data_IF_997662126178
#
_entry.id   IF_997662126178
#
_cell.length_a   1.000
_cell.length_b   1.000
_cell.length_c   1.000
_cell.angle_alpha   90.00
_cell.angle_beta   90.00
_cell.angle_gamma   90.00
#
_symmetry.space_group_name_H-M   'P 1'
#
loop_
_entity.id
_entity.type
_entity.pdbx_description
1 polymer ?
#
# COMPACT_ATOMS: atom_id res chain seq x y z
N UNK A 1 -11.06 10.06 -3.45
CA UNK A 1 -12.05 8.43 -3.45
C UNK A 1 -11.15 7.33 -2.89
N UNK A 2 -11.46 6.50 -3.14
CA UNK A 2 -11.22 5.13 -2.41
C UNK A 2 -9.72 4.28 -4.13
N UNK A 3 -8.40 3.71 -3.39
CA UNK A 3 -7.30 3.67 -4.18
C UNK A 3 -7.08 2.47 -3.68
N UNK A 4 -6.36 1.58 -4.59
CA UNK A 4 -5.60 0.48 -4.39
C UNK A 4 -4.56 0.03 -4.80
N UNK A 5 -3.97 -0.18 -3.95
CA UNK A 5 -2.36 -0.76 -4.85
C UNK A 5 -2.05 -2.29 -5.09
N UNK A 6 -2.22 -2.89 -6.43
CA UNK A 6 -2.23 -4.34 -6.44
C UNK A 6 -0.76 -4.64 -6.31
N UNK A 7 0.12 -5.42 -5.36
CA UNK A 7 1.31 -5.49 -5.63
C UNK A 7 1.89 -7.16 -5.85
N UNK A 8 2.49 -7.53 -6.61
CA UNK A 8 3.24 -8.82 -7.12
C UNK A 8 4.34 -8.98 -6.24
N UNK A 9 4.62 -9.66 -5.56
CA UNK A 9 5.60 -9.96 -4.72
C UNK A 9 5.94 -11.46 -4.08
N UNK A 10 7.01 -11.27 -3.55
CA UNK A 10 7.49 -12.85 -3.07
C UNK A 10 8.19 -12.50 -1.64
N UNK A 11 8.26 -13.67 -0.88
CA UNK A 11 8.70 -13.09 0.38
C UNK A 11 9.13 -14.88 0.37
N UNK A 12 10.59 -14.55 1.56
CA UNK A 12 11.23 -15.65 2.07
C UNK A 12 10.40 -16.31 3.31
N UNK A 13 9.58 -15.62 3.63
CA UNK A 13 9.01 -15.77 5.02
C UNK A 13 7.32 -16.14 4.92
N UNK A 14 7.03 -17.15 5.90
CA UNK A 14 5.35 -17.11 5.82
C UNK A 14 4.53 -16.24 6.14
N UNK A 15 4.89 -15.01 6.97
CA UNK A 15 4.24 -13.84 7.03
C UNK A 15 5.39 -12.54 6.67
N UNK A 16 4.49 -11.44 6.26
CA UNK A 16 5.14 -10.13 6.52
C UNK A 16 3.85 -8.75 6.63
N UNK A 17 4.28 -7.79 7.11
CA UNK A 17 3.31 -6.40 7.03
C UNK A 17 4.20 -5.61 5.50
N UNK A 18 2.90 -5.44 5.22
CA UNK A 18 3.02 -4.63 3.79
C UNK A 18 2.51 -3.24 3.93
N UNK A 19 3.39 -1.94 4.05
CA UNK A 19 2.64 -1.05 4.24
C UNK A 19 3.31 0.19 3.36
N UNK A 20 2.25 0.98 3.08
CA UNK A 20 1.80 1.71 1.49
C UNK A 20 1.76 2.90 1.91
N UNK A 21 2.97 3.97 1.32
CA UNK A 21 2.11 5.45 1.47
C UNK A 21 2.39 5.95 -0.03
N UNK A 22 1.03 6.89 -0.46
CA UNK A 22 1.68 7.97 -1.30
C UNK A 22 1.58 9.27 -0.55
N UNK A 23 2.59 9.62 -1.52
CA UNK A 23 3.43 11.20 -1.41
C UNK A 23 2.65 12.54 -2.41
N UNK A 24 2.79 13.25 -2.19
CA UNK A 24 2.88 14.27 -2.99
C UNK A 24 4.49 15.17 -2.35
N UNK A 25 5.00 15.12 -3.72
CA UNK A 25 6.65 15.59 -3.52
C UNK A 25 6.25 16.76 -4.53
N UNK A 26 6.77 17.75 -3.71
CA UNK A 26 7.02 19.35 -4.44
C UNK A 26 8.64 19.33 -4.99
N UNK A 27 8.00 20.62 -6.12
CA UNK A 27 9.80 20.86 -6.85
C UNK A 27 10.23 20.82 -6.26
N UNK A 28 10.96 21.59 -4.52
CA UNK A 28 11.97 21.32 -3.49
C UNK A 28 11.99 20.53 -3.35
N UNK A 29 11.73 19.43 -3.24
CA UNK A 29 11.96 18.19 -2.64
C UNK A 29 11.27 17.47 -1.47
N UNK A 30 10.14 18.71 -1.09
CA UNK A 30 9.53 18.19 -0.07
C UNK A 30 8.27 17.61 -0.07
N UNK A 31 7.98 16.44 1.03
CA UNK A 31 7.19 15.30 0.75
C UNK A 31 6.26 15.29 1.84
N UNK A 32 5.11 15.29 1.21
CA UNK A 32 3.34 15.24 2.02
C UNK A 32 2.83 13.85 1.67
N UNK A 33 2.43 13.69 3.38
CA UNK A 33 1.58 12.27 2.70
C UNK A 33 0.30 13.01 2.63
N UNK A 34 -0.29 11.91 1.80
CA UNK A 34 -1.59 11.91 0.70
C UNK A 34 -2.73 10.96 1.30
N UNK A 35 -2.01 9.63 1.71
CA UNK A 35 -3.27 8.71 2.19
C UNK A 35 -1.97 7.12 2.27
N UNK A 36 -1.98 6.73 2.99
CA UNK A 36 -1.53 4.80 3.77
C UNK A 36 -2.65 4.16 3.48
N UNK A 37 -1.75 2.80 3.50
CA UNK A 37 -2.34 1.49 3.67
C UNK A 37 -1.50 0.77 3.94
N UNK A 38 -2.13 -0.52 4.42
CA UNK A 38 -1.58 -1.68 5.22
C UNK A 38 -2.15 -2.79 5.12
N UNK A 39 -1.30 -4.04 4.78
CA UNK A 39 -2.24 -5.27 4.74
C UNK A 39 -1.15 -6.46 5.48
N UNK A 40 -1.72 -7.37 6.74
CA UNK A 40 -0.68 -8.30 6.92
C UNK A 40 -0.70 -9.64 5.58
N UNK A 41 0.05 -10.25 5.59
CA UNK A 41 0.35 -10.53 4.26
C UNK A 41 -0.31 -12.38 4.34
N UNK A 42 -0.80 -12.65 5.49
CA UNK A 42 -1.65 -14.15 5.76
C UNK A 42 -2.99 -13.46 5.77
N UNK A 43 -3.58 -12.19 5.55
CA UNK A 43 -4.56 -11.69 5.60
C UNK A 43 -4.65 -11.31 3.91
N UNK A 44 -4.05 -11.90 2.95
CA UNK A 44 -4.79 -11.50 1.84
C UNK A 44 -5.33 -11.67 1.05
N UNK A 45 -6.30 -12.84 1.42
CA UNK A 45 -7.58 -13.34 1.19
C UNK A 45 -8.39 -12.37 0.93
N UNK A 46 -9.12 -12.13 -0.35
CA UNK A 46 -10.64 -11.09 -0.84
C UNK A 46 -12.01 -11.80 -0.64
N UNK A 47 -12.66 -11.06 -0.35
CA UNK A 47 -14.12 -11.52 -0.25
C UNK A 47 -14.58 -10.88 -1.46
N UNK A 48 -14.66 -11.68 -2.60
CA UNK A 48 -14.79 -11.26 -3.83
C UNK A 48 -15.82 -10.72 -4.64
N UNK A 49 -17.11 -11.34 -3.55
CA UNK A 49 -18.54 -10.48 -3.80
C UNK A 49 -18.63 -8.99 -3.19
N UNK A 50 -17.89 -9.07 -2.16
CA UNK A 50 -17.79 -7.44 -1.62
C UNK A 50 -16.43 -6.51 -1.67
N UNK A 51 -15.59 -6.82 -2.52
CA UNK A 51 -14.42 -6.13 -3.13
C UNK A 51 -15.10 -5.43 -4.61
N UNK A 52 -13.99 -4.22 -4.61
CA UNK A 52 -14.16 -3.48 -5.59
C UNK A 52 -12.63 -3.16 -6.27
N UNK A 53 -12.45 -3.45 -7.40
CA UNK A 53 -10.84 -2.81 -7.91
C UNK A 53 -9.87 -1.68 -6.96
N UNK A 54 -10.67 -0.62 -6.77
CA UNK A 54 -10.24 0.60 -5.61
C UNK A 54 -10.41 0.13 -4.16
N UNK A 55 -11.00 -0.56 -3.90
CA UNK A 55 -11.84 -0.95 -2.34
C UNK A 55 -11.60 -2.69 -2.40
N UNK A 56 -10.88 -3.24 -2.13
CA UNK A 56 -10.24 -4.49 -1.51
C UNK A 56 -10.68 -4.87 -0.37
N UNK A 57 -11.40 -5.85 0.32
CA UNK A 57 -11.80 -6.11 1.38
C UNK A 57 -11.58 -7.74 1.69
N UNK A 58 -10.54 -7.86 3.19
CA UNK A 58 -10.07 -8.87 3.13
C UNK A 58 -10.61 -9.33 4.45
N UNK A 59 -11.18 -10.43 4.70
CA UNK A 59 -12.14 -11.64 5.59
C UNK A 59 -11.08 -11.68 6.99
N UNK A 60 -10.75 -11.14 7.81
CA UNK A 60 -9.90 -10.95 9.06
C UNK A 60 -10.34 -12.56 9.81
N UNK A 61 -10.65 -13.91 9.15
CA UNK A 61 -10.86 -14.90 9.72
C UNK A 61 -9.81 -15.86 9.21
N UNK A 62 -9.20 -16.82 9.71
CA UNK A 62 -8.60 -17.99 9.40
C UNK A 62 -7.24 -17.09 8.39
N UNK A 63 -6.55 -16.90 9.55
CA UNK A 63 -5.06 -16.24 8.35
C UNK A 63 -4.17 -17.76 8.02
N UNK A 64 -3.94 -17.07 6.62
CA UNK A 64 -3.37 -18.24 5.17
C UNK A 64 -2.25 -17.91 4.90
N UNK A 65 -1.00 -18.97 5.71
CA UNK A 65 0.03 -18.48 5.90
C UNK A 65 0.62 -18.14 4.03
N UNK A 66 1.96 -17.64 3.89
CA UNK A 66 2.29 -17.05 2.53
C UNK A 66 3.09 -18.52 1.93
N UNK A 67 3.18 -18.72 0.77
CA UNK A 67 4.09 -20.05 0.18
C UNK A 67 5.61 -19.14 0.13
N UNK A 68 6.00 -19.78 0.21
CA UNK A 68 7.83 -18.91 0.48
C UNK A 68 8.59 -19.40 -1.14
N UNK A 69 9.12 -18.20 -1.19
CA UNK A 69 9.36 -17.92 -2.42
C UNK A 69 8.37 -17.58 -4.15
N UNK A 70 7.10 -17.64 -3.58
CA UNK A 70 6.00 -17.76 -4.41
C UNK A 70 5.47 -16.52 -4.57
N UNK A 71 5.49 -16.03 -6.20
CA UNK A 71 4.67 -14.79 -6.64
C UNK A 71 3.26 -15.08 -6.31
N UNK A 72 2.84 -14.04 -5.15
CA UNK A 72 1.55 -13.59 -4.77
C UNK A 72 1.28 -12.62 -5.30
N UNK A 73 0.32 -12.10 -5.08
CA UNK A 73 -0.51 -10.95 -5.23
C UNK A 73 -1.64 -10.05 -4.47
N UNK A 74 -1.16 -9.48 -3.51
CA UNK A 74 -1.42 -8.59 -2.66
C UNK A 74 -2.38 -7.29 -3.13
N UNK A 75 -3.54 -7.08 -2.88
CA UNK A 75 -4.47 -5.79 -3.12
C UNK A 75 -4.55 -5.15 -1.64
N UNK A 76 -3.90 -3.90 -1.99
CA UNK A 76 -4.04 -3.21 -0.33
C UNK A 76 -4.51 -2.28 -0.90
N UNK A 77 -5.71 -1.91 0.17
CA UNK A 77 -6.55 -0.41 0.04
C UNK A 77 -5.93 0.25 1.06
N UNK A 78 -5.40 1.61 0.35
CA UNK A 78 -5.50 2.89 0.87
C UNK A 78 -6.72 3.43 1.43
N UNK A 79 -6.31 4.21 2.54
CA UNK A 79 -7.34 5.13 3.28
C UNK A 79 -8.03 6.52 2.11
N UNK A 80 -9.27 6.46 2.24
CA UNK A 80 -9.90 7.46 1.04
C UNK A 80 -9.43 9.06 0.96
N UNK A 81 -9.11 9.74 0.26
CA UNK A 81 -8.30 10.89 -0.02
C UNK A 81 -8.94 11.87 -0.85
N UNK A 82 -8.47 12.84 -0.60
CA UNK A 82 -8.77 13.97 -2.15
C UNK A 82 -8.06 14.65 -1.88
N UNK A 83 -7.23 14.84 -3.19
CA UNK A 83 -5.84 15.67 -3.08
C UNK A 83 -5.68 16.15 -4.76
N UNK A 84 -5.55 17.54 -4.45
CA UNK A 84 -4.88 18.30 -5.87
C UNK A 84 -3.49 18.09 -5.93
N UNK A 85 -2.83 17.68 -6.98
CA UNK A 85 -1.21 17.47 -7.50
C UNK A 85 -0.95 18.78 -7.88
N UNK A 86 -0.37 19.62 -7.55
CA UNK A 86 -0.19 20.86 -8.40
C UNK A 86 1.05 20.62 -9.24
N UNK A 87 1.16 21.27 -10.19
CA UNK A 87 2.01 21.35 -11.70
C UNK A 87 3.30 21.53 -10.83
N UNK A 88 4.02 20.68 -11.62
CA UNK A 88 5.67 20.58 -11.05
C UNK A 88 5.40 19.39 -10.16
N UNK A 89 4.93 18.96 -9.20
CA UNK A 89 4.59 18.27 -8.34
C UNK A 89 4.83 17.00 -8.73
N UNK A 90 5.26 15.83 -8.16
CA UNK A 90 5.12 14.65 -8.27
C UNK A 90 3.93 13.52 -7.39
N UNK A 91 3.73 12.30 -7.98
CA UNK A 91 3.35 11.34 -6.80
C UNK A 91 4.18 10.25 -6.64
N UNK A 92 5.05 10.08 -5.45
CA UNK A 92 6.10 8.94 -5.24
C UNK A 92 4.80 7.91 -4.34
N UNK A 93 5.26 6.71 -4.46
CA UNK A 93 4.74 5.25 -3.72
C UNK A 93 5.72 4.88 -3.15
N UNK A 94 6.00 5.08 -1.87
CA UNK A 94 6.64 4.21 -0.88
C UNK A 94 6.35 2.84 -0.52
N UNK A 95 6.83 1.86 -0.64
CA UNK A 95 6.26 0.03 -0.25
C UNK A 95 7.64 -0.23 0.71
N UNK A 96 7.08 -0.42 1.76
CA UNK A 96 7.80 -0.55 3.10
C UNK A 96 7.05 -1.97 4.02
N UNK A 97 7.40 -2.56 5.11
CA UNK A 97 7.04 -3.56 5.89
C UNK A 97 7.02 -3.16 7.33
N UNK A 98 7.87 -2.10 8.00
CA UNK A 98 7.60 -1.78 9.11
C UNK A 98 7.55 0.24 9.47
N UNK A 99 6.81 0.43 10.29
CA UNK A 99 6.89 2.08 10.66
C UNK A 99 8.35 2.24 10.61
N UNK A 100 8.62 3.45 10.45
CA UNK A 100 10.00 4.81 10.51
C UNK A 100 9.44 5.46 12.07
N UNK A 101 9.99 4.91 12.92
CA UNK A 101 9.88 5.31 14.35
C UNK A 101 9.81 7.14 14.69
N UNK A 102 10.96 7.50 13.63
CA UNK A 102 11.04 9.09 13.22
C UNK A 102 10.88 9.52 11.91
N UNK A 103 9.71 8.99 11.68
CA UNK A 103 9.33 9.59 10.19
C UNK A 103 8.46 10.57 10.81
N UNK A 104 8.03 11.64 9.67
CA UNK A 104 7.09 12.86 9.87
C UNK A 104 6.04 12.62 9.25
N UNK A 105 5.73 11.41 8.67
CA UNK A 105 4.89 10.66 7.94
C UNK A 105 3.61 10.18 9.05
N UNK A 106 4.21 10.30 10.00
CA UNK A 106 3.88 9.28 11.26
C UNK A 106 1.96 9.28 11.44
N UNK A 107 0.88 8.24 11.78
CA UNK A 107 0.08 7.72 12.12
C UNK A 107 -0.44 8.53 14.12
N UNK A 108 0.24 10.07 14.00
CA UNK A 108 -0.15 10.32 15.42
C UNK A 108 0.72 10.04 16.87
N UNK A 109 1.41 8.96 16.45
CA UNK A 109 2.28 8.53 17.03
C UNK A 109 2.12 6.65 17.55
N UNK A 110 1.36 6.53 16.40
CA UNK A 110 0.50 5.12 16.67
C UNK A 110 1.08 4.38 15.52
N UNK A 111 2.08 3.31 15.89
CA UNK A 111 2.86 2.55 15.18
C UNK A 111 2.08 1.12 15.15
N UNK A 112 2.30 0.23 13.69
CA UNK A 112 2.67 -0.95 13.94
C UNK A 112 3.54 -1.67 14.30
N UNK A 113 3.81 -2.70 15.34
CA UNK A 113 4.56 -3.09 15.66
C UNK A 113 5.92 -4.11 13.92
N UNK A 114 6.85 -4.28 14.18
CA UNK A 114 7.47 -4.58 13.05
C UNK A 114 7.30 -6.15 13.17
N UNK A 115 7.37 -7.09 12.32
CA UNK A 115 7.25 -8.61 12.12
C UNK A 115 9.01 -8.51 12.84
N UNK A 116 8.83 -9.67 13.65
CA UNK A 116 10.26 -9.82 14.27
C UNK A 116 11.30 -10.84 13.76
N UNK A 117 11.05 -10.82 12.30
CA UNK A 117 12.04 -11.95 11.54
C UNK A 117 12.50 -11.07 10.55
N UNK A 118 13.78 -10.91 9.95
CA UNK A 118 14.26 -10.77 8.71
C UNK A 118 13.48 -11.38 7.86
N UNK A 119 12.50 -10.45 6.63
CA UNK A 119 12.38 -10.77 5.48
C UNK A 119 12.57 -10.00 4.06
N UNK A 120 12.55 -11.11 3.60
CA UNK A 120 13.47 -10.64 2.02
C UNK A 120 11.90 -10.29 1.40
N UNK A 121 11.81 -9.13 0.87
CA UNK A 121 10.73 -8.92 -0.29
C UNK A 121 11.33 -8.91 -1.77
N UNK A 122 10.45 -9.61 -2.35
CA UNK A 122 11.03 -9.61 -3.91
C UNK A 122 9.75 -9.07 -4.53
N UNK A 123 9.76 -7.67 -5.46
CA UNK A 123 8.97 -7.14 -5.75
C UNK A 123 8.92 -7.00 -7.46
N UNK A 124 7.91 -7.76 -8.26
CA UNK A 124 8.08 -7.82 -9.07
C UNK A 124 7.26 -6.49 -10.50
N UNK A 125 7.36 -5.63 -11.23
CA UNK A 125 6.95 -4.88 -11.66
C UNK A 125 6.86 -5.30 -13.11
N UNK A 126 5.67 -4.17 -13.88
CA UNK A 126 5.22 -4.71 -15.07
C UNK A 126 3.50 -4.97 -14.76
N UNK A 127 3.18 -5.75 -13.82
CA UNK A 127 1.63 -6.49 -13.27
C UNK A 127 1.63 -5.61 -12.12
N UNK A 128 2.29 -4.82 -11.36
CA UNK A 128 2.12 -4.49 -10.44
C UNK A 128 1.31 -2.57 -10.69
N UNK A 129 0.15 -2.49 -9.85
CA UNK A 129 0.00 -1.12 -10.31
C UNK A 129 -0.97 -0.42 -9.21
N UNK A 130 -1.27 0.65 -9.46
CA UNK A 130 -2.02 1.56 -7.90
C UNK A 130 -3.02 2.16 -8.99
N UNK A 131 -4.36 1.98 -8.42
CA UNK A 131 -5.04 2.88 -8.92
C UNK A 131 -5.81 3.92 -8.43
N UNK A 132 -5.72 4.44 -9.06
CA UNK A 132 -5.67 6.44 -8.56
C UNK A 132 -7.27 6.88 -9.29
N UNK A 133 -7.76 7.01 -8.33
CA UNK A 133 -9.29 7.89 -8.94
C UNK A 133 -8.91 9.24 -9.34
N UNK A 134 -8.76 9.34 -10.48
CA UNK A 134 -8.12 10.20 -11.33
C UNK A 134 -9.37 11.45 -11.58
N UNK A 135 -9.60 12.61 -11.03
CA UNK A 135 -10.73 13.26 -11.52
C UNK A 135 -10.23 14.44 -12.41
N UNK A 136 -10.39 15.28 -13.38
CA UNK A 136 -9.57 16.07 -14.32
C UNK A 136 -10.18 17.33 -13.77
N UNK A 137 -9.45 18.52 -14.01
CA UNK A 137 -10.17 19.53 -13.81
C UNK A 137 -11.01 20.36 -14.70
N UNK A 138 -11.47 20.09 -15.68
CA UNK A 138 -12.42 20.35 -16.72
C UNK A 138 -13.07 18.62 -17.23
N UNK A 139 -14.22 19.06 -17.23
CA UNK A 139 -15.09 17.84 -17.60
C UNK A 139 -14.79 17.75 -19.07
N UNK A 140 -14.40 16.81 -19.53
CA UNK A 140 -14.77 16.65 -20.86
C UNK A 140 -16.01 16.47 -21.86
#
# INVERSE_FOLDING_TARGET
GYMALYLRAAIDKEETNWMVDLLDVAPDGRRTLITQGSLAAEHRELDETASRPYLPIHPRKDPVPVPLNEIVEYAIALMPTSRVVKAGHAIELVIRNQDDLLSRLGSWGVYHLPHMETVTHRIYFGSSYILLPYIPAEAE
#
